data_IF_721294817119
#
_entry.id   IF_721294817119
#
_cell.length_a   1.000
_cell.length_b   1.000
_cell.length_c   1.000
_cell.angle_alpha   90.00
_cell.angle_beta   90.00
_cell.angle_gamma   90.00
#
_symmetry.space_group_name_H-M   'P 1'
#
loop_
_entity.id
_entity.type
_entity.pdbx_description
1 polymer ?
#
# COMPACT_ATOMS: atom_id res chain seq x y z
N UNK A 1 -9.06 -17.94 -9.88
CA UNK A 1 -9.15 -16.49 -9.23
C UNK A 1 -9.68 -16.80 -7.93
N UNK A 2 -11.23 -16.32 -8.66
CA UNK A 2 -12.17 -16.73 -7.21
C UNK A 2 -11.98 -17.96 -6.16
N UNK A 3 -11.88 -18.83 -7.12
CA UNK A 3 -11.79 -20.15 -6.28
C UNK A 3 -10.67 -20.39 -4.97
N UNK A 4 -9.82 -19.49 -4.94
CA UNK A 4 -8.59 -19.08 -4.20
C UNK A 4 -8.99 -18.35 -2.96
N UNK A 5 -10.10 -17.57 -3.02
CA UNK A 5 -10.61 -17.01 -1.72
C UNK A 5 -10.95 -17.98 -1.04
N UNK A 6 -10.04 -18.47 -0.06
CA UNK A 6 -10.49 -19.51 0.70
C UNK A 6 -9.67 -19.52 2.27
N UNK A 7 -9.66 -18.47 2.88
CA UNK A 7 -9.01 -18.24 4.06
C UNK A 7 -9.28 -18.76 5.68
N UNK A 8 -8.93 -19.07 6.24
CA UNK A 8 -8.89 -19.45 7.46
C UNK A 8 -8.00 -18.92 8.79
N UNK A 9 -7.32 -18.08 8.88
CA UNK A 9 -6.45 -17.08 9.08
C UNK A 9 -5.97 -15.94 8.37
N UNK A 10 -5.19 -15.25 9.01
CA UNK A 10 -4.48 -14.14 8.34
C UNK A 10 -3.74 -14.64 7.20
N UNK A 11 -2.28 -15.01 7.84
CA UNK A 11 -1.14 -15.81 6.90
C UNK A 11 -2.09 -16.61 5.64
N UNK A 12 -3.23 -17.69 5.86
CA UNK A 12 -3.20 -17.97 4.41
C UNK A 12 -4.21 -16.69 3.50
N UNK A 13 -4.53 -15.73 4.16
CA UNK A 13 -5.41 -14.69 3.43
C UNK A 13 -4.04 -13.65 2.77
N UNK A 14 -2.98 -13.44 3.72
CA UNK A 14 -1.42 -13.03 2.94
C UNK A 14 -0.78 -13.35 2.02
N UNK A 15 -0.95 -14.83 1.79
CA UNK A 15 -0.12 -15.60 1.10
C UNK A 15 -0.86 -15.15 -0.54
N UNK A 16 -2.49 -15.42 -0.72
CA UNK A 16 -2.85 -14.64 -1.59
C UNK A 16 -2.86 -13.52 -2.19
N UNK A 17 -2.99 -12.68 -0.90
CA UNK A 17 -2.77 -11.13 -1.26
C UNK A 17 -1.23 -10.73 -1.71
N UNK A 18 -0.24 -10.79 -1.35
CA UNK A 18 0.87 -11.17 -1.82
C UNK A 18 1.43 -11.43 -3.19
N UNK A 19 0.73 -12.84 -3.31
CA UNK A 19 0.98 -13.48 -4.85
C UNK A 19 0.24 -12.37 -5.89
N UNK A 20 -0.89 -11.88 -5.40
CA UNK A 20 -1.72 -11.39 -6.52
C UNK A 20 -0.95 -10.11 -6.76
N UNK A 21 0.13 -10.05 -5.73
CA UNK A 21 0.73 -8.07 -6.31
C UNK A 21 1.39 -8.39 -7.40
N UNK A 22 2.04 -9.87 -7.87
CA UNK A 22 3.12 -9.98 -8.76
C UNK A 22 2.95 -9.31 -10.01
N UNK A 23 1.18 -9.22 -10.23
CA UNK A 23 1.09 -8.39 -11.83
C UNK A 23 1.66 -6.34 -11.92
N UNK A 24 1.29 -6.33 -10.52
CA UNK A 24 2.40 -4.90 -10.07
C UNK A 24 3.36 -4.74 -10.72
N UNK A 25 4.06 -3.86 -11.59
CA UNK A 25 5.51 -3.78 -12.07
C UNK A 25 5.55 -2.20 -12.45
N UNK A 26 4.29 -2.00 -12.98
CA UNK A 26 4.61 -0.14 -13.93
C UNK A 26 4.13 0.60 -12.93
N UNK A 27 3.99 2.05 -13.17
CA UNK A 27 3.10 2.96 -12.39
C UNK A 27 1.81 3.35 -13.07
N UNK A 28 1.78 2.52 -14.37
CA UNK A 28 0.39 2.56 -14.77
C UNK A 28 -0.47 1.44 -13.99
N UNK A 29 -0.14 0.23 -13.75
CA UNK A 29 -0.75 -0.79 -13.03
C UNK A 29 -1.54 -0.62 -11.58
N UNK A 30 -0.28 0.72 -11.12
CA UNK A 30 -0.72 0.98 -9.25
C UNK A 30 -1.74 2.19 -9.85
N UNK A 31 -1.48 2.90 -11.24
CA UNK A 31 -2.80 4.06 -11.30
C UNK A 31 -4.07 3.48 -11.55
N UNK A 32 -4.08 2.13 -12.41
CA UNK A 32 -5.03 1.50 -12.82
C UNK A 32 -6.21 1.17 -11.57
N UNK A 33 -5.17 0.08 -10.04
CA UNK A 33 -5.73 -0.48 -8.94
C UNK A 33 -6.39 0.92 -8.13
N UNK A 34 -5.38 1.69 -8.07
CA UNK A 34 -5.68 2.95 -7.50
C UNK A 34 -7.41 4.00 -8.03
N UNK A 35 -7.12 3.87 -9.19
CA UNK A 35 -8.34 4.24 -10.00
C UNK A 35 -9.94 3.54 -9.59
N UNK A 36 -9.77 2.59 -10.24
CA UNK A 36 -10.41 1.78 -9.68
C UNK A 36 -10.92 1.42 -8.08
N UNK A 37 -10.17 1.60 -7.50
CA UNK A 37 -11.29 2.14 -5.83
C UNK A 37 -11.47 2.99 -5.89
N UNK A 38 -10.99 4.10 -6.57
CA UNK A 38 -11.56 5.41 -6.12
C UNK A 38 -12.93 5.47 -6.56
N UNK A 39 -12.85 5.18 -8.19
CA UNK A 39 -14.17 5.07 -8.71
C UNK A 39 -15.31 4.25 -7.82
N UNK A 40 -15.03 2.85 -7.22
CA UNK A 40 -16.03 2.40 -6.52
C UNK A 40 -16.11 3.21 -5.06
N UNK A 41 -15.19 3.56 -4.58
CA UNK A 41 -15.45 4.81 -3.28
C UNK A 41 -16.49 5.48 -3.19
N UNK A 42 -16.19 6.72 -4.35
CA UNK A 42 -16.79 7.63 -5.05
C UNK A 42 -18.57 7.20 -4.96
N UNK A 43 -18.96 5.75 -6.01
CA UNK A 43 -20.61 5.47 -6.00
C UNK A 43 -21.02 4.94 -4.66
N UNK A 44 -19.66 4.54 -3.76
CA UNK A 44 -20.31 4.59 -2.28
C UNK A 44 -20.16 5.69 -1.53
N UNK A 45 -20.44 6.91 -2.02
CA UNK A 45 -20.32 8.16 -1.52
C UNK A 45 -19.27 8.97 -0.54
N UNK A 46 -18.55 7.93 -0.43
CA UNK A 46 -16.72 8.20 0.18
C UNK A 46 -16.78 9.33 -0.15
N UNK A 47 -16.45 10.70 0.32
CA UNK A 47 -15.97 11.99 0.20
C UNK A 47 -14.18 11.99 0.30
N UNK A 48 -13.60 11.21 1.37
CA UNK A 48 -12.41 11.04 1.92
C UNK A 48 -11.95 9.71 2.00
N UNK A 49 -10.59 9.52 1.37
CA UNK A 49 -9.65 8.10 1.94
C UNK A 49 -8.37 8.27 2.58
N UNK A 50 -8.10 7.66 3.33
CA UNK A 50 -6.96 7.58 4.08
C UNK A 50 -6.33 6.00 3.56
N UNK A 51 -5.27 5.64 2.52
CA UNK A 51 -5.03 4.55 1.94
C UNK A 51 -3.58 3.86 2.47
N UNK A 52 -3.85 3.12 2.55
CA UNK A 52 -3.31 2.22 2.89
C UNK A 52 -1.87 1.48 1.70
N UNK A 53 -0.57 1.79 1.56
CA UNK A 53 0.05 0.90 0.71
C UNK A 53 1.63 0.52 1.31
N UNK A 54 1.95 -0.61 0.45
CA UNK A 54 3.12 -1.56 1.43
C UNK A 54 4.16 -0.98 0.16
N UNK A 55 5.12 -0.39 0.48
CA UNK A 55 6.24 0.01 -0.26
C UNK A 55 7.31 -1.88 -0.42
N UNK A 56 7.31 -2.33 0.51
CA UNK A 56 7.83 -3.49 0.64
C UNK A 56 7.68 -4.69 0.03
N UNK A 57 6.28 -4.65 -0.31
CA UNK A 57 5.66 -5.61 -1.12
C UNK A 57 6.06 -5.43 -2.15
N UNK A 58 6.49 -4.47 -2.71
CA UNK A 58 6.92 -4.23 -4.28
C UNK A 58 8.80 -4.04 -4.52
N UNK A 59 8.77 -3.45 -3.66
CA UNK A 59 10.59 -3.31 -3.76
C UNK A 59 11.37 -4.38 -3.54
N UNK A 60 10.46 -5.64 -2.72
CA UNK A 60 11.42 -6.54 -2.66
C UNK A 60 11.08 -7.64 -4.42
N UNK A 61 10.62 -7.20 -5.01
CA UNK A 61 10.48 -7.41 -6.64
C UNK A 61 10.85 -6.53 -7.16
N UNK A 62 11.54 -6.19 -6.77
CA UNK A 62 12.31 -4.61 -7.68
C UNK A 62 11.50 -3.78 -8.22
N UNK A 63 10.67 -3.80 -8.15
CA UNK A 63 9.51 -2.36 -8.23
C UNK A 63 9.99 -1.25 -7.43
N UNK A 64 10.90 -0.44 -8.49
CA UNK A 64 10.91 0.77 -7.41
C UNK A 64 9.82 1.94 -6.58
N UNK A 65 10.29 2.73 -5.17
CA UNK A 65 9.27 3.34 -4.74
C UNK A 65 8.85 4.42 -5.78
N UNK A 66 9.35 4.77 -6.04
CA UNK A 66 9.02 6.13 -7.31
C UNK A 66 7.86 5.65 -8.59
N UNK A 67 7.98 4.28 -8.95
CA UNK A 67 7.12 3.50 -9.82
C UNK A 67 5.83 3.78 -9.02
N UNK A 68 5.80 2.97 -7.33
CA UNK A 68 4.45 2.67 -6.83
C UNK A 68 3.98 4.02 -6.65
N UNK A 69 4.55 4.91 -6.33
CA UNK A 69 3.48 6.18 -5.76
C UNK A 69 3.37 7.42 -6.54
N UNK A 70 4.52 7.02 -7.89
CA UNK A 70 3.54 7.91 -9.11
C UNK A 70 2.75 7.60 -9.47
N UNK A 71 2.22 6.05 -9.71
CA UNK A 71 0.42 5.92 -10.38
C UNK A 71 -0.48 5.81 -9.25
N UNK A 72 0.14 5.38 -7.80
CA UNK A 72 -0.94 6.40 -7.01
C UNK A 72 -1.28 7.93 -7.03
N UNK A 73 -0.34 8.64 -6.75
CA UNK A 73 -0.42 10.03 -6.97
C UNK A 73 -1.28 10.10 -8.07
N UNK A 74 -0.82 9.67 -9.28
CA UNK A 74 -1.75 10.25 -10.54
C UNK A 74 -2.96 9.52 -10.36
N UNK A 75 -3.60 8.38 -9.51
CA UNK A 75 -5.07 8.21 -9.52
C UNK A 75 -5.45 9.25 -8.69
N UNK A 76 -4.76 9.73 -7.60
CA UNK A 76 -5.40 10.57 -6.70
C UNK A 76 -5.68 12.37 -7.21
N UNK A 77 -4.59 12.37 -8.11
CA UNK A 77 -5.55 13.64 -8.70
C UNK A 77 -6.59 13.48 -9.28
N UNK A 78 -6.70 12.94 -10.00
CA UNK A 78 -7.66 13.00 -11.38
C UNK A 78 -9.18 12.11 -10.67
N UNK A 79 -8.51 11.50 -9.03
CA UNK A 79 -9.89 11.32 -8.40
C UNK A 79 -10.36 12.61 -8.01
N UNK A 80 -9.35 13.36 -7.20
CA UNK A 80 -10.01 14.52 -6.62
C UNK A 80 -10.93 15.60 -7.79
N UNK A 81 -10.19 15.53 -9.37
CA UNK A 81 -10.60 16.10 -10.26
C UNK A 81 -11.97 15.81 -11.29
N UNK A 82 -11.92 14.68 -11.13
CA UNK A 82 -13.00 14.13 -12.03
C UNK A 82 -14.58 13.39 -11.09
N UNK A 83 -14.38 12.64 -9.57
CA UNK A 83 -15.10 12.15 -8.81
C UNK A 83 -15.38 13.07 -7.68
N UNK A 84 -14.62 13.97 -7.28
CA UNK A 84 -14.54 15.03 -6.18
C UNK A 84 -13.80 13.97 -4.94
N UNK A 85 -13.74 13.16 -5.34
CA UNK A 85 -13.14 12.43 -3.79
C UNK A 85 -11.76 12.46 -3.28
N UNK A 86 -11.61 13.17 -1.97
CA UNK A 86 -9.80 13.15 -1.51
C UNK A 86 -9.46 12.03 -1.44
N UNK A 87 -8.16 11.77 -1.52
CA UNK A 87 -7.32 10.75 -1.42
C UNK A 87 -5.93 11.53 -0.46
N UNK A 88 -5.19 10.43 0.61
CA UNK A 88 -4.48 10.90 1.24
C UNK A 88 -3.58 9.32 1.23
N UNK A 89 -1.92 9.10 1.28
CA UNK A 89 -1.25 8.05 1.69
C UNK A 89 -0.74 7.55 3.17
N UNK A 90 -1.16 6.55 3.66
CA UNK A 90 -0.23 6.19 4.72
C UNK A 90 0.73 5.27 4.63
N UNK A 91 1.73 5.21 4.63
CA UNK A 91 3.11 4.41 4.02
C UNK A 91 2.95 3.01 5.27
N UNK A 92 2.25 1.98 4.90
CA UNK A 92 2.83 0.77 6.33
C UNK A 92 4.28 0.15 5.76
N UNK A 93 4.89 -0.39 7.05
CA UNK A 93 5.84 -1.09 7.28
C UNK A 93 4.97 -2.86 7.65
N UNK A 94 5.67 -3.86 6.76
CA UNK A 94 5.46 -5.09 6.71
C UNK A 94 5.98 -5.88 7.89
N UNK A 95 5.08 -5.89 9.23
CA UNK A 95 5.62 -6.21 10.54
C UNK A 95 6.77 -7.35 10.27
N UNK A 96 6.48 -8.48 9.14
CA UNK A 96 6.94 -9.75 9.23
C UNK A 96 8.41 -9.74 8.97
N UNK A 97 8.29 -8.65 8.13
CA UNK A 97 10.12 -8.43 7.74
C UNK A 97 10.52 -7.52 9.00
N UNK A 98 11.97 -7.30 8.77
CA UNK A 98 12.94 -6.75 9.51
C UNK A 98 12.75 -5.41 10.10
N UNK A 99 13.22 -4.78 11.34
CA UNK A 99 12.99 -3.15 11.57
C UNK A 99 14.28 -2.51 11.56
N UNK A 100 15.41 -3.10 10.55
CA UNK A 100 15.99 -2.98 9.48
C UNK A 100 15.92 -2.56 7.97
N UNK A 101 14.67 -3.39 7.71
CA UNK A 101 14.28 -2.71 6.06
C UNK A 101 13.02 -2.09 6.60
N UNK A 102 12.17 -2.12 7.57
CA UNK A 102 11.63 -1.01 7.84
C UNK A 102 11.56 0.05 7.70
N UNK A 103 13.11 0.58 8.82
CA UNK A 103 13.84 1.46 8.57
C UNK A 103 14.28 2.30 7.32
N UNK A 104 14.72 1.12 6.46
CA UNK A 104 15.51 1.64 5.27
C UNK A 104 14.06 1.89 4.49
N UNK A 105 12.64 1.64 4.43
CA UNK A 105 11.70 2.30 3.77
C UNK A 105 11.69 3.05 4.25
N UNK A 106 11.50 3.97 5.61
CA UNK A 106 11.08 5.24 6.09
C UNK A 106 12.23 6.05 5.64
N UNK A 107 13.68 5.56 5.66
CA UNK A 107 14.31 6.27 4.81
C UNK A 107 14.39 7.02 3.03
N UNK A 108 14.13 6.04 2.62
CA UNK A 108 13.43 5.95 1.14
C UNK A 108 12.36 7.05 0.91
N UNK A 109 11.55 6.92 2.14
CA UNK A 109 10.22 7.74 2.06
C UNK A 109 10.20 9.09 2.05
N UNK A 110 11.76 9.79 2.73
CA UNK A 110 11.97 10.96 3.19
C UNK A 110 11.54 12.24 1.87
N UNK A 111 11.90 11.43 0.84
CA UNK A 111 12.45 12.05 -0.18
C UNK A 111 10.66 12.35 -0.97
N UNK A 112 9.26 11.87 -0.63
CA UNK A 112 8.26 11.36 -0.78
C UNK A 112 7.32 12.22 0.37
N UNK A 113 7.62 12.94 1.43
CA UNK A 113 7.28 12.92 2.87
C UNK A 113 6.06 13.85 2.33
N UNK A 114 5.55 14.71 1.44
CA UNK A 114 4.71 15.72 1.17
C UNK A 114 3.84 15.20 0.69
N UNK A 115 3.71 13.63 0.02
CA UNK A 115 2.66 12.51 -0.21
C UNK A 115 2.29 11.73 0.70
N UNK A 116 2.82 11.42 2.30
CA UNK A 116 2.33 10.52 2.81
C UNK A 116 1.96 11.01 4.19
N UNK A 117 1.09 10.94 4.87
CA UNK A 117 0.65 11.44 5.70
C UNK A 117 0.53 11.07 7.07
N UNK A 118 1.06 10.18 6.43
CA UNK A 118 1.18 8.98 8.37
C UNK A 118 2.19 7.58 8.07
N UNK A 119 2.76 6.78 9.11
CA UNK A 119 3.28 5.11 9.13
C UNK A 119 2.48 4.76 9.41
N UNK A 120 2.07 3.20 8.99
CA UNK A 120 1.15 2.54 9.55
C UNK A 120 2.19 0.80 9.63
N UNK A 121 1.64 -0.29 10.02
CA UNK A 121 1.99 -1.58 10.26
C UNK A 121 1.29 -2.67 10.57
N UNK A 122 1.50 -3.22 9.62
CA UNK A 122 0.66 -4.66 9.14
C UNK A 122 1.43 -5.51 9.05
N UNK A 123 0.67 -6.68 8.37
CA UNK A 123 1.15 -8.17 7.86
C UNK A 123 1.23 -8.93 9.03
N UNK A 124 1.54 -10.14 8.69
CA UNK A 124 1.67 -11.14 9.80
C UNK A 124 1.71 -10.37 11.46
N UNK A 125 1.07 -10.89 12.35
CA UNK A 125 1.12 -9.85 13.38
C UNK A 125 1.56 -11.29 14.74
N UNK A 126 1.36 -12.08 14.15
CA UNK A 126 1.68 -13.26 15.52
C UNK A 126 3.17 -13.36 15.13
N UNK A 127 4.04 -13.47 16.27
CA UNK A 127 5.22 -13.32 16.70
C UNK A 127 6.28 -12.11 16.14
N UNK A 128 5.19 -10.72 15.85
CA UNK A 128 5.28 -9.47 15.24
C UNK A 128 5.36 -8.62 16.43
N UNK A 129 5.73 -7.99 17.26
CA UNK A 129 5.40 -7.30 18.19
C UNK A 129 5.36 -5.85 17.57
N UNK A 130 4.62 -4.73 17.89
CA UNK A 130 4.94 -3.37 17.46
C UNK A 130 6.45 -2.90 18.11
N UNK A 131 6.53 -3.23 19.55
CA UNK A 131 8.05 -2.83 19.95
C UNK A 131 9.14 -3.53 19.05
N UNK A 132 9.06 -4.11 18.52
CA UNK A 132 10.49 -4.57 17.20
C UNK A 132 10.79 -2.83 16.35
N UNK A 133 9.09 -2.37 16.02
CA UNK A 133 10.29 -1.09 14.98
C UNK A 133 9.59 0.23 15.88
N UNK A 134 10.07 0.03 17.05
CA UNK A 134 9.88 1.03 18.11
C UNK A 134 10.88 1.78 17.69
N UNK A 135 11.82 2.11 16.68
CA UNK A 135 12.96 2.76 16.70
C UNK A 135 12.63 3.32 15.20
N UNK A 136 11.80 2.98 14.57
CA UNK A 136 11.13 3.15 13.26
C UNK A 136 10.42 4.23 13.31
#
# INVERSE_FOLDING_TARGET
MRAGYLFHDLPSFLAVYYDAMSVLKTSQDFYDLAWAYLERAHAENVRYAEIFFDPQAHTSRGVAFHTVLSGLRNAMLDGRRLLGIRAQLIMCILRDHSAAYGMATLLESLAYRDLIIGIGLDSDEAGNPPAKFAEV
#
